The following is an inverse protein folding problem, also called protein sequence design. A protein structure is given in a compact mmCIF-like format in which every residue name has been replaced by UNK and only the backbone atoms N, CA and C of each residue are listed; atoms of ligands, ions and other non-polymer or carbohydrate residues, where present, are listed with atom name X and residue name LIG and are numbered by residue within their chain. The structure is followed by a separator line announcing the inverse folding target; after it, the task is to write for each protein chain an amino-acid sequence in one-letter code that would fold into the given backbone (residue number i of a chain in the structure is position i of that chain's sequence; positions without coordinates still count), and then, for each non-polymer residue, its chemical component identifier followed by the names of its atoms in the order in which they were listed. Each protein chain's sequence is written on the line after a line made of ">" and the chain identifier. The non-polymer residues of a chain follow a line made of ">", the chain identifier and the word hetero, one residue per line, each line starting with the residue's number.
data_IF_090226878091
#
_entry.id   IF_090226878091
#
_cell.length_a   1.000
_cell.length_b   1.000
_cell.length_c   1.000
_cell.angle_alpha   90.00
_cell.angle_beta   90.00
_cell.angle_gamma   90.00
#
_symmetry.space_group_name_H-M   'P 1'
#
loop_
_entity.id
_entity.type
_entity.pdbx_description
1 polymer ?
#
# COMPACT_ATOMS: atom_id res chain seq x y z
N UNK A 1 17.11 17.72 -26.09
CA UNK A 1 16.42 16.45 -24.89
C UNK A 1 16.09 17.42 -24.18
N UNK A 2 14.27 18.47 -24.27
CA UNK A 2 14.04 18.77 -23.15
C UNK A 2 12.85 17.70 -22.31
N UNK A 3 13.32 17.86 -21.24
CA UNK A 3 12.85 16.48 -20.39
C UNK A 3 11.76 17.71 -19.68
N UNK A 4 10.44 16.90 -19.56
CA UNK A 4 9.21 17.69 -19.03
C UNK A 4 9.10 18.06 -17.79
N UNK A 5 9.89 18.68 -17.47
CA UNK A 5 8.94 19.40 -16.09
C UNK A 5 7.76 19.43 -15.57
N UNK A 6 7.53 19.03 -14.85
CA UNK A 6 5.82 19.02 -14.39
C UNK A 6 5.94 19.83 -13.02
N UNK A 7 5.18 21.57 -13.57
CA UNK A 7 5.01 22.12 -12.49
C UNK A 7 3.57 22.13 -12.04
N UNK A 8 3.45 21.75 -10.28
CA UNK A 8 1.84 21.55 -10.21
C UNK A 8 1.42 22.95 -9.99
N UNK A 9 1.01 23.72 -10.18
CA UNK A 9 0.14 24.84 -10.15
C UNK A 9 -1.37 25.07 -9.43
N UNK A 10 -0.58 24.19 -7.96
CA UNK A 10 -2.33 24.73 -7.02
C UNK A 10 -1.52 24.52 -5.39
N UNK A 11 -2.18 24.92 -4.17
CA UNK A 11 -1.70 24.99 -2.99
C UNK A 11 -2.53 24.07 -2.46
N UNK A 12 -1.99 22.26 -2.52
CA UNK A 12 -2.64 21.31 -2.29
C UNK A 12 -1.79 20.95 -0.98
N UNK A 13 -1.61 21.68 0.47
CA UNK A 13 -0.58 20.89 1.20
C UNK A 13 -1.05 19.09 1.66
N UNK A 14 -0.33 18.63 1.88
CA UNK A 14 -0.97 17.41 2.13
C UNK A 14 -0.52 16.46 1.16
N UNK A 15 -0.72 16.67 0.54
CA UNK A 15 -0.80 15.92 -1.37
C UNK A 15 0.83 15.55 -2.17
N UNK A 16 1.61 16.32 -1.57
CA UNK A 16 2.91 16.21 -2.01
C UNK A 16 3.84 15.09 -1.49
N UNK A 17 3.79 15.46 0.12
CA UNK A 17 4.11 14.18 1.34
C UNK A 17 3.17 13.31 1.12
N UNK A 18 1.84 13.25 0.97
CA UNK A 18 0.95 11.69 0.23
C UNK A 18 1.27 10.95 -0.45
N UNK A 19 2.42 11.66 -1.47
CA UNK A 19 2.78 11.17 -2.66
C UNK A 19 3.99 10.39 -2.73
N UNK A 20 4.68 11.57 -1.44
CA UNK A 20 6.29 10.81 -1.73
C UNK A 20 6.35 9.45 -0.27
N UNK A 21 5.39 10.07 0.43
CA UNK A 21 5.33 8.78 1.27
C UNK A 21 5.04 7.16 0.82
N UNK A 22 3.96 7.55 -0.18
CA UNK A 22 3.68 6.36 -1.29
C UNK A 22 4.27 6.04 -2.16
N UNK A 23 5.24 6.81 -2.84
CA UNK A 23 6.48 6.21 -3.24
C UNK A 23 7.89 5.40 -2.19
N UNK A 24 8.16 5.85 -1.73
CA UNK A 24 8.60 4.88 -0.32
C UNK A 24 7.83 3.52 -0.02
N UNK A 25 6.77 3.58 -0.09
CA UNK A 25 6.30 2.36 -0.21
C UNK A 25 6.39 1.50 -1.32
N UNK A 26 6.31 1.90 -2.92
CA UNK A 26 6.85 1.66 -4.05
C UNK A 26 8.23 0.91 -4.19
N UNK A 27 8.89 2.24 -3.49
CA UNK A 27 10.38 1.45 -3.13
C UNK A 27 10.91 0.51 -2.17
N UNK A 28 9.73 0.49 -1.57
CA UNK A 28 10.04 -1.11 0.03
C UNK A 28 9.63 -2.02 -0.94
N UNK A 29 8.75 -2.21 -1.81
CA UNK A 29 8.10 -3.57 -2.64
C UNK A 29 9.21 -3.65 -3.20
N UNK A 30 9.41 -3.02 -4.03
CA UNK A 30 10.60 -3.08 -4.89
C UNK A 30 11.90 -4.32 -4.38
N UNK A 31 12.28 -3.75 -3.45
CA UNK A 31 13.57 -4.04 -2.65
C UNK A 31 13.14 -5.00 -1.78
N UNK A 32 12.10 -5.42 -1.98
CA UNK A 32 11.57 -6.85 -1.09
C UNK A 32 11.24 -7.99 -1.75
N UNK A 33 10.81 -7.67 -2.83
CA UNK A 33 10.93 -8.86 -4.06
C UNK A 33 11.59 -9.50 -4.38
N UNK A 34 10.92 -11.33 -4.39
CA UNK A 34 12.50 -11.78 -4.17
C UNK A 34 12.94 -12.51 -5.94
N UNK A 35 13.93 -13.07 -5.99
CA UNK A 35 14.66 -13.14 -7.28
C UNK A 35 13.49 -13.85 -8.49
N UNK A 36 12.43 -14.27 -7.73
CA UNK A 36 11.59 -15.05 -8.29
C UNK A 36 10.46 -14.09 -8.83
N UNK A 37 10.09 -13.31 -8.30
CA UNK A 37 9.02 -12.07 -7.98
C UNK A 37 9.33 -10.43 -9.34
N UNK A 38 8.30 -10.03 -9.84
CA UNK A 38 8.68 -8.98 -10.32
C UNK A 38 7.58 -8.03 -10.49
N UNK A 39 7.94 -6.65 -10.38
CA UNK A 39 6.51 -5.30 -9.99
C UNK A 39 6.28 -5.69 -11.64
N UNK A 40 4.59 -6.35 -11.59
CA UNK A 40 3.67 -5.78 -13.11
C UNK A 40 3.03 -4.39 -13.37
N UNK A 41 2.92 -3.98 -11.98
CA UNK A 41 2.18 -2.99 -12.10
C UNK A 41 2.37 -2.11 -11.05
N UNK A 42 2.28 -0.86 -11.05
CA UNK A 42 1.70 -0.05 -10.16
C UNK A 42 0.91 1.17 -10.45
N UNK A 43 -0.47 0.95 -10.14
CA UNK A 43 -1.64 2.31 -10.86
C UNK A 43 -2.11 2.86 -9.33
N UNK A 44 -1.50 4.57 -9.29
CA UNK A 44 -1.88 5.52 -8.43
C UNK A 44 -3.60 5.53 -8.80
N UNK A 45 -4.07 5.89 -7.67
CA UNK A 45 -5.76 6.48 -7.26
C UNK A 45 -6.51 5.79 -8.47
N UNK A 46 -6.79 4.39 -8.54
CA UNK A 46 -7.02 3.35 -8.97
C UNK A 46 -8.91 3.47 -8.29
N UNK A 47 -9.36 4.24 -9.45
CA UNK A 47 -11.29 4.43 -8.91
C UNK A 47 -12.25 3.15 -9.08
N UNK A 48 -12.75 2.24 -7.84
CA UNK A 48 -13.52 1.90 -7.80
C UNK A 48 -14.87 1.79 -7.15
N UNK A 49 -15.71 2.95 -8.07
CA UNK A 49 -17.21 3.79 -7.48
C UNK A 49 -16.71 3.73 -6.20
N UNK A 50 -17.40 3.21 -5.00
CA UNK A 50 -17.38 3.89 -3.59
C UNK A 50 -16.04 3.63 -3.21
N UNK A 51 -15.15 2.86 -3.31
CA UNK A 51 -13.53 2.74 -3.09
C UNK A 51 -12.72 3.54 -3.68
N UNK A 52 -11.60 3.93 -3.24
CA UNK A 52 -10.35 4.36 -4.15
C UNK A 52 -9.30 3.98 -3.06
N UNK A 53 -8.42 3.20 -3.85
CA UNK A 53 -6.86 3.13 -2.78
C UNK A 53 -6.29 3.99 -3.62
N UNK A 54 -5.39 4.12 -2.84
CA UNK A 54 -4.17 5.43 -3.18
C UNK A 54 -3.03 4.69 -4.54
N UNK A 55 -3.11 3.22 -4.27
CA UNK A 55 -2.62 2.33 -5.46
C UNK A 55 -2.75 1.32 -5.43
N UNK A 56 -3.20 0.32 -6.53
CA UNK A 56 -2.87 -1.05 -6.93
C UNK A 56 -1.93 -1.31 -7.27
N UNK A 57 -1.01 -2.39 -6.52
CA UNK A 57 0.55 -2.89 -6.77
C UNK A 57 0.45 -4.37 -7.04
N UNK A 58 0.56 -4.85 -8.12
CA UNK A 58 0.77 -6.18 -8.85
C UNK A 58 2.08 -7.06 -8.70
N UNK A 59 2.18 -8.03 -8.14
CA UNK A 59 3.62 -8.72 -8.39
C UNK A 59 3.81 -9.81 -9.15
N UNK A 60 4.61 -10.07 -9.98
CA UNK A 60 4.68 -11.36 -10.97
C UNK A 60 5.13 -12.18 -10.18
N UNK A 61 5.11 -13.37 -9.99
CA UNK A 61 5.81 -15.01 -9.62
C UNK A 61 6.34 -15.36 -10.97
N UNK A 62 7.40 -15.59 -11.33
CA UNK A 62 7.67 -15.82 -12.45
C UNK A 62 8.06 -17.49 -12.61
N UNK A 63 7.93 -17.86 -11.50
CA UNK A 63 7.81 -19.59 -10.99
C UNK A 63 6.66 -20.25 -11.49
N UNK A 64 5.20 -19.65 -11.00
CA UNK A 64 4.24 -20.12 -10.39
C UNK A 64 3.16 -19.55 -11.42
N UNK A 65 3.52 -18.47 -12.22
CA UNK A 65 2.88 -18.05 -13.49
C UNK A 65 1.43 -17.19 -12.41
N UNK A 66 1.34 -16.94 -11.32
CA UNK A 66 0.78 -16.19 -10.67
C UNK A 66 0.73 -14.81 -10.51
N UNK A 67 0.00 -13.67 -10.13
CA UNK A 67 0.19 -12.41 -9.57
C UNK A 67 -0.55 -12.25 -8.19
N UNK A 68 0.22 -11.58 -7.39
CA UNK A 68 0.00 -11.24 -5.87
C UNK A 68 -0.58 -9.53 -6.06
N UNK A 69 -1.76 -9.30 -5.75
CA UNK A 69 -1.95 -7.74 -5.47
C UNK A 69 -2.14 -6.99 -4.45
N UNK A 70 -1.99 -5.70 -4.24
CA UNK A 70 -2.18 -5.07 -2.85
C UNK A 70 -2.94 -3.74 -3.16
N UNK A 71 -3.69 -3.80 -2.42
CA UNK A 71 -4.15 -2.53 -2.39
C UNK A 71 -3.38 -1.56 -1.18
N UNK A 72 -3.15 -0.35 -1.34
CA UNK A 72 -2.38 0.25 -0.83
C UNK A 72 -3.03 1.46 -0.31
N UNK A 73 -2.64 1.78 0.82
CA UNK A 73 -3.38 3.06 1.80
C UNK A 73 -2.17 3.69 2.46
N UNK A 74 -2.24 5.04 2.16
CA UNK A 74 -1.23 5.60 2.97
C UNK A 74 -2.30 6.58 4.18
N UNK A 75 -1.99 6.03 5.19
CA UNK A 75 -3.30 7.15 6.24
C UNK A 75 -2.23 7.78 6.95
N UNK A 76 -2.43 9.19 6.41
CA UNK A 76 -0.87 10.55 6.92
C UNK A 76 -2.26 11.34 7.90
N UNK A 77 -3.50 10.77 8.27
CA UNK A 77 -4.52 11.66 9.03
C UNK A 77 -4.90 12.04 10.06
N UNK A 78 -5.36 12.45 10.72
CA UNK A 78 -6.19 12.36 12.44
C UNK A 78 -7.49 11.93 12.01
N UNK A 79 -7.98 11.72 10.74
CA UNK A 79 -9.17 11.89 10.92
C UNK A 79 -9.60 10.21 10.41
N UNK A 80 -11.21 9.94 10.60
CA UNK A 80 -11.66 8.53 10.85
C UNK A 80 -10.68 7.88 9.78
N UNK A 81 -10.33 6.91 9.67
CA UNK A 81 -9.47 5.54 8.61
C UNK A 81 -11.27 4.85 7.95
N UNK A 82 -12.01 5.55 7.00
CA UNK A 82 -13.29 4.69 6.91
C UNK A 82 -12.76 3.65 6.06
N UNK A 83 -11.82 3.52 5.42
CA UNK A 83 -11.42 1.90 4.32
C UNK A 83 -11.85 0.84 4.84
N UNK A 84 -11.92 0.56 6.27
CA UNK A 84 -12.05 -1.26 6.61
C UNK A 84 -13.66 -1.12 5.75
N UNK A 85 -14.44 -0.15 6.37
CA UNK A 85 -16.56 -0.14 6.05
C UNK A 85 -16.07 0.02 4.56
N UNK A 86 -15.14 0.75 3.70
CA UNK A 86 -15.74 0.61 2.28
C UNK A 86 -15.07 -0.39 1.57
N UNK A 87 -14.17 -1.22 2.08
CA UNK A 87 -14.04 -2.37 1.64
C UNK A 87 -14.34 -3.92 1.61
N UNK A 88 -14.87 -3.54 3.08
CA UNK A 88 -16.71 -4.86 3.19
C UNK A 88 -17.29 -4.16 2.24
N UNK A 89 -17.96 -3.12 2.33
CA UNK A 89 -19.40 -3.06 1.52
C UNK A 89 -19.15 -3.03 0.03
N UNK A 90 -17.71 -2.90 -0.62
CA UNK A 90 -17.24 -2.98 -2.06
C UNK A 90 -17.42 -4.62 -2.44
N UNK A 91 -16.52 -5.00 -1.31
CA UNK A 91 -16.64 -6.81 -1.37
C UNK A 91 -17.91 -7.31 -1.65
N UNK A 92 -18.80 -7.14 -0.52
CA UNK A 92 -19.83 -7.80 -0.68
C UNK A 92 -21.21 -7.52 -1.57
N UNK A 93 -20.73 -6.68 -2.11
CA UNK A 93 -21.46 -6.31 -3.40
C UNK A 93 -20.55 -6.22 -4.67
N UNK A 94 -19.76 -7.66 -4.73
CA UNK A 94 -19.47 -8.27 -5.53
C UNK A 94 -18.79 -7.30 -6.42
N UNK A 95 -18.03 -6.05 -6.08
CA UNK A 95 -17.48 -4.60 -6.57
C UNK A 95 -16.12 -5.39 -7.34
N UNK A 96 -15.25 -6.20 -6.90
CA UNK A 96 -14.01 -6.71 -7.79
C UNK A 96 -14.46 -7.42 -9.28
N UNK A 97 -15.54 -7.91 -9.18
CA UNK A 97 -16.11 -8.81 -10.56
C UNK A 97 -15.65 -7.74 -11.93
N UNK A 98 -15.44 -8.48 -12.95
CA UNK A 98 -14.85 -7.56 -13.86
C UNK A 98 -13.81 -6.93 -13.43
N UNK A 99 -12.95 -6.90 -12.22
CA UNK A 99 -11.83 -6.39 -12.53
C UNK A 99 -10.54 -6.80 -12.95
N UNK A 100 -9.76 -6.16 -14.03
CA UNK A 100 -9.07 -7.04 -14.99
C UNK A 100 -7.74 -7.91 -14.23
N UNK A 101 -7.69 -7.75 -12.74
CA UNK A 101 -6.64 -8.77 -12.02
C UNK A 101 -7.41 -10.02 -11.50
N UNK A 102 -8.55 -9.58 -11.49
CA UNK A 102 -9.01 -11.00 -10.99
C UNK A 102 -8.55 -12.24 -11.32
N UNK A 103 -8.81 -12.84 -12.44
CA UNK A 103 -8.54 -13.97 -13.28
C UNK A 103 -6.98 -13.98 -13.08
N UNK A 104 -6.30 -12.89 -12.67
CA UNK A 104 -4.79 -12.96 -12.35
C UNK A 104 -4.23 -13.90 -11.26
N UNK A 105 -5.11 -13.54 -10.18
CA UNK A 105 -5.12 -14.21 -8.52
C UNK A 105 -6.12 -15.46 -8.40
N UNK A 106 -4.91 -15.95 -7.40
CA UNK A 106 -6.28 -16.83 -6.50
C UNK A 106 -6.72 -16.19 -5.41
N UNK A 107 -6.77 -15.05 -5.29
CA UNK A 107 -7.16 -14.55 -4.10
C UNK A 107 -7.26 -13.10 -4.31
N UNK A 108 -8.40 -12.27 -3.31
CA UNK A 108 -8.41 -10.94 -2.82
C UNK A 108 -6.95 -10.53 -2.51
N UNK A 109 -6.77 -8.81 -3.24
CA UNK A 109 -5.93 -8.41 -2.85
C UNK A 109 -5.43 -8.21 -1.31
N UNK A 110 -4.31 -8.02 -0.71
CA UNK A 110 -3.80 -7.49 0.21
C UNK A 110 -3.95 -6.17 0.92
N UNK A 111 -4.62 -5.73 1.56
CA UNK A 111 -5.16 -4.27 1.50
C UNK A 111 -3.70 -3.90 2.72
N UNK A 112 -2.51 -3.46 2.21
CA UNK A 112 -1.34 -2.70 2.92
C UNK A 112 -1.71 -1.23 3.41
N UNK A 113 -2.29 -0.98 4.49
CA UNK A 113 -2.13 0.15 5.54
C UNK A 113 -1.04 0.33 5.92
N UNK A 114 -0.41 1.98 5.47
CA UNK A 114 0.88 2.71 6.46
C UNK A 114 0.59 3.45 6.85
N UNK A 115 1.01 4.33 8.10
CA UNK A 115 0.47 5.09 8.54
C UNK A 115 1.88 5.72 9.54
N UNK A 116 2.02 7.05 10.13
CA UNK A 116 3.05 7.41 10.41
C UNK A 116 3.11 7.01 11.76
N UNK A 117 2.46 6.83 12.66
CA UNK A 117 2.84 7.02 14.25
C UNK A 117 2.12 5.32 14.80
N UNK A 118 2.59 4.65 15.51
CA UNK A 118 2.37 3.52 16.42
C UNK A 118 1.00 3.96 16.87
N UNK A 119 0.67 4.69 17.54
CA UNK A 119 -0.57 5.29 18.02
C UNK A 119 -1.77 5.02 17.21
N UNK A 120 -1.47 5.31 15.48
CA UNK A 120 -2.62 5.70 15.05
C UNK A 120 -2.40 4.29 14.05
N UNK A 121 -1.43 3.21 14.27
CA UNK A 121 -1.54 1.77 13.71
C UNK A 121 -2.10 1.15 14.67
N UNK A 122 -2.05 1.26 15.82
CA UNK A 122 -2.95 0.06 16.86
C UNK A 122 -4.60 1.23 16.57
N UNK A 123 -4.99 2.45 16.92
CA UNK A 123 -6.41 2.45 16.47
C UNK A 123 -6.71 1.99 15.20
N UNK A 124 -5.83 1.84 13.81
CA UNK A 124 -6.38 0.77 12.74
C UNK A 124 -6.29 0.09 12.87
N UNK A 125 -5.60 -1.16 13.27
CA UNK A 125 -5.96 -2.58 13.58
C UNK A 125 -7.02 -2.66 14.84
N UNK A 126 -7.63 -1.96 15.78
CA UNK A 126 -8.72 -1.93 16.33
C UNK A 126 -10.33 -1.92 15.67
N UNK A 127 -9.95 -1.06 14.37
CA UNK A 127 -11.21 -0.71 13.71
C UNK A 127 -11.07 -2.12 12.57
N UNK A 128 -10.42 -2.77 12.36
CA UNK A 128 -10.14 -3.49 11.71
C UNK A 128 -10.51 -5.32 12.21
N UNK A 129 -10.21 -5.20 12.98
CA UNK A 129 -10.66 -5.79 14.44
C UNK A 129 -12.33 -5.94 14.74
N UNK A 130 -13.00 -4.92 14.73
CA UNK A 130 -14.10 -4.62 15.47
C UNK A 130 -14.76 -4.88 13.77
N UNK A 131 -14.52 -4.26 12.49
CA UNK A 131 -15.37 -3.86 11.46
C UNK A 131 -14.96 -4.53 10.12
N UNK A 132 -14.02 -5.65 10.30
CA UNK A 132 -13.73 -6.83 8.93
C UNK A 132 -14.41 -7.86 8.93
N UNK A 133 -15.70 -7.85 8.44
CA UNK A 133 -16.80 -8.24 8.67
C UNK A 133 -16.56 -9.73 7.82
N UNK A 134 -15.92 -9.35 6.16
CA UNK A 134 -15.52 -10.90 5.18
C UNK A 134 -14.29 -11.32 5.64
N UNK A 135 -13.03 -10.90 7.09
CA UNK A 135 -12.03 -11.39 6.68
C UNK A 135 -11.39 -11.01 5.80
N UNK A 136 -11.23 -9.82 5.47
CA UNK A 136 -10.47 -9.02 4.31
C UNK A 136 -8.99 -9.29 5.23
N UNK A 137 -7.98 -9.10 4.23
CA UNK A 137 -6.91 -9.25 4.96
C UNK A 137 -6.22 -8.22 4.74
N UNK A 138 -5.94 -7.57 6.04
CA UNK A 138 -5.21 -6.30 5.99
C UNK A 138 -3.76 -6.13 6.94
N UNK A 139 -3.03 -5.36 5.89
CA UNK A 139 -1.63 -5.45 6.79
C UNK A 139 -1.42 -3.79 7.24
N UNK A 140 -1.29 -3.80 8.24
CA UNK A 140 -0.53 -2.36 8.86
C UNK A 140 0.62 -2.25 8.97
N UNK A 141 1.22 -1.13 8.57
CA UNK A 141 3.07 -1.06 8.64
C UNK A 141 3.21 0.34 8.90
N UNK A 142 4.20 0.84 9.67
CA UNK A 142 4.70 2.24 9.90
C UNK A 142 5.31 2.44 9.01
N UNK A 143 5.40 3.94 8.22
CA UNK A 143 6.07 4.35 7.46
C UNK A 143 7.82 4.28 7.83
N UNK A 144 7.54 4.32 9.29
CA UNK A 144 9.26 4.39 10.03
C UNK A 144 9.78 3.08 9.42
N UNK A 145 8.87 1.72 9.64
CA UNK A 145 9.36 0.33 9.19
C UNK A 145 9.22 -0.13 7.67
N UNK A 146 8.76 0.76 6.63
CA UNK A 146 8.97 0.63 5.53
C UNK A 146 10.49 1.96 4.88
N UNK A 147 10.57 2.62 5.43
CA UNK A 147 11.63 3.74 5.07
C UNK A 147 13.35 2.97 6.27
N UNK A 148 13.13 2.48 7.37
CA UNK A 148 14.18 2.08 7.79
C UNK A 148 14.64 0.78 7.45
N UNK A 149 13.89 0.24 6.94
CA UNK A 149 14.40 -1.09 6.03
C UNK A 149 15.34 -1.04 4.81
N UNK A 150 16.44 0.46 4.62
CA UNK A 150 17.95 0.54 4.49
C UNK A 150 18.45 0.94 5.33
N UNK A 151 18.61 0.23 6.25
CA UNK A 151 19.79 0.86 7.53
C UNK A 151 19.94 -0.04 8.30
N UNK A 152 19.43 -1.74 7.62
CA UNK A 152 20.04 -2.30 8.14
C UNK A 152 21.44 -3.36 7.89
N UNK A 153 22.22 -2.38 7.77
CA UNK A 153 23.73 -2.68 7.29
C UNK A 153 24.53 -1.92 8.56
N UNK A 154 24.42 -1.33 9.26
CA UNK A 154 24.94 -0.98 10.61
C UNK A 154 25.26 -1.78 11.83
N UNK A 155 25.71 -3.00 11.97
CA UNK A 155 26.59 -4.25 12.52
C UNK A 155 27.95 -4.15 12.64
N UNK A 156 28.47 -3.15 12.03
CA UNK A 156 29.66 -2.25 11.79
C UNK A 156 29.99 -0.86 12.16
N UNK A 157 30.22 -0.86 13.50
CA UNK A 157 30.88 0.16 14.32
C UNK A 157 30.36 0.42 15.31
N UNK A 158 31.10 0.51 16.40
CA UNK A 158 31.51 1.54 17.79
C UNK A 158 30.32 0.47 18.98
N UNK A 159 30.80 -0.46 20.19
CA UNK A 159 31.94 0.13 20.69
C UNK A 159 32.78 -0.89 21.39
N UNK A 160 34.13 -1.22 21.34
CA UNK A 160 35.04 -0.27 21.81
C UNK A 160 34.93 0.11 23.10
N UNK A 161 35.50 -1.09 24.23
CA UNK A 161 35.99 -1.26 24.94
C UNK A 161 36.35 -2.58 25.76
#
# INVERSE_FOLDING_TARGET
>A
MTEPYCYFTGQRYGQLEHLLDLNWVYVWLINKLKSWEQMHCFQYELPLKILQPDALCGIWNTITKRMKFYFLEMDRSKNHFDKVEKYNRWYEADGYIGQWWLDQTDRFPVILVVTLTTRRKEKIMEKIAKENTNGLEFKVMLLSEIKGGRYDNNWFLCEGQ
#
